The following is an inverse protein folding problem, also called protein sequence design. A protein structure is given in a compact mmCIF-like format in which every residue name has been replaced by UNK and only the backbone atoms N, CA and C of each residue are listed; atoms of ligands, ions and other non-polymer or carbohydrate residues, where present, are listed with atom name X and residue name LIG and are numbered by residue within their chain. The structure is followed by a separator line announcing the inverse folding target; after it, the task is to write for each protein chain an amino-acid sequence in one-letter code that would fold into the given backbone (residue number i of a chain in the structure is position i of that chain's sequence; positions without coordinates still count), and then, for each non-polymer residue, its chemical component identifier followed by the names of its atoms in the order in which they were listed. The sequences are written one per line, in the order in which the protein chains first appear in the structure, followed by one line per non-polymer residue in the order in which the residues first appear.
data_IF_176510672590
#
_entry.id   IF_176510672590
#
_cell.length_a   1.000
_cell.length_b   1.000
_cell.length_c   1.000
_cell.angle_alpha   90.00
_cell.angle_beta   90.00
_cell.angle_gamma   90.00
#
_symmetry.space_group_name_H-M   'P 1'
#
loop_
_entity.id
_entity.type
_entity.pdbx_description
1 polymer ?
#
# COMPACT_ATOMS: atom_id res chain seq x y z
N UNK A 1 15.53 12.36 23.05
CA UNK A 1 14.85 11.38 22.69
C UNK A 1 14.18 10.95 24.09
N UNK A 2 12.63 10.78 23.31
CA UNK A 2 11.69 10.17 24.91
C UNK A 2 11.93 8.50 24.79
N UNK A 3 12.31 8.21 26.07
CA UNK A 3 12.22 6.74 26.55
C UNK A 3 10.50 5.90 26.36
N UNK A 4 10.71 5.38 25.87
CA UNK A 4 9.07 4.23 25.21
C UNK A 4 8.90 3.54 26.87
N UNK A 5 8.12 4.21 27.64
CA UNK A 5 7.70 3.77 28.61
C UNK A 5 6.69 2.65 28.39
N UNK A 6 6.77 1.12 27.92
CA UNK A 6 5.80 0.15 28.05
C UNK A 6 5.07 0.09 29.26
N UNK A 7 3.50 0.24 29.01
CA UNK A 7 3.21 0.15 30.43
C UNK A 7 3.23 -1.49 30.76
N UNK A 8 2.31 -1.37 32.39
CA UNK A 8 2.90 -3.04 32.89
C UNK A 8 1.97 -4.09 32.12
N UNK A 9 0.68 -3.99 31.28
CA UNK A 9 -0.22 -4.43 30.94
C UNK A 9 0.24 -4.93 29.07
N UNK A 10 0.88 -4.31 29.01
CA UNK A 10 1.90 -4.69 27.50
C UNK A 10 2.80 -5.57 27.68
N UNK A 11 3.41 -5.47 28.35
CA UNK A 11 4.67 -6.48 28.79
C UNK A 11 4.06 -7.96 29.37
N UNK A 12 3.23 -7.79 30.19
CA UNK A 12 2.52 -9.34 30.23
C UNK A 12 1.20 -9.84 29.03
N UNK A 13 1.03 -9.12 28.31
CA UNK A 13 0.32 -9.74 26.98
C UNK A 13 1.22 -10.24 26.25
N UNK A 14 2.06 -9.26 26.17
CA UNK A 14 3.46 -10.32 25.38
C UNK A 14 3.82 -10.97 25.77
N UNK A 15 4.09 -11.67 27.20
CA UNK A 15 4.62 -12.78 27.49
C UNK A 15 3.68 -13.73 27.69
N UNK A 16 2.56 -13.42 27.46
CA UNK A 16 1.04 -14.32 27.47
C UNK A 16 0.99 -14.91 25.60
N UNK A 17 1.35 -13.90 24.41
CA UNK A 17 0.80 -14.22 23.54
C UNK A 17 2.43 -15.45 22.94
N UNK A 18 3.67 -15.03 23.68
CA UNK A 18 4.90 -15.44 23.22
C UNK A 18 5.29 -17.21 23.86
N UNK A 19 4.16 -17.46 25.30
CA UNK A 19 4.01 -18.44 25.58
C UNK A 19 2.76 -19.50 24.88
N UNK A 20 2.05 -18.69 24.45
CA UNK A 20 1.01 -19.49 23.61
C UNK A 20 1.81 -20.20 22.02
N UNK A 21 2.67 -19.14 21.30
CA UNK A 21 3.27 -19.19 19.93
C UNK A 21 3.94 -20.78 20.53
N UNK A 22 5.26 -20.64 21.57
CA UNK A 22 5.99 -21.89 22.06
C UNK A 22 5.09 -22.52 22.23
N UNK A 23 3.89 -23.20 22.59
CA UNK A 23 3.24 -24.31 23.65
C UNK A 23 2.28 -24.35 21.74
N UNK A 24 2.45 -23.96 20.68
CA UNK A 24 1.28 -24.01 19.33
C UNK A 24 2.09 -25.34 19.04
N UNK A 25 0.99 -26.36 18.62
CA UNK A 25 1.39 -27.54 17.66
C UNK A 25 1.62 -26.99 16.11
N UNK A 26 1.03 -25.39 15.47
CA UNK A 26 1.42 -24.72 14.46
C UNK A 26 2.51 -23.65 14.35
N UNK A 27 2.83 -23.22 13.32
CA UNK A 27 4.08 -22.18 13.67
C UNK A 27 3.22 -20.95 12.41
N UNK A 28 3.33 -20.36 12.22
CA UNK A 28 3.32 -19.04 11.64
C UNK A 28 4.20 -18.78 10.85
N UNK A 29 4.40 -18.83 9.20
CA UNK A 29 5.11 -19.23 8.40
C UNK A 29 5.51 -17.74 7.36
N UNK A 30 3.76 -17.12 7.25
CA UNK A 30 3.07 -16.13 6.67
C UNK A 30 1.93 -15.40 7.22
N UNK A 31 1.71 -14.21 7.76
CA UNK A 31 0.68 -13.10 7.97
C UNK A 31 1.02 -11.87 7.56
N UNK A 32 -0.39 -11.46 6.91
CA UNK A 32 -0.91 -10.28 7.01
C UNK A 32 -1.70 -10.04 6.14
N UNK A 33 -2.29 -8.67 6.32
CA UNK A 33 -3.47 -8.64 6.14
C UNK A 33 -3.86 -7.09 5.64
N UNK A 34 -5.21 -6.25 4.61
CA UNK A 34 -5.03 -4.99 4.10
C UNK A 34 -6.15 -4.98 3.34
N UNK A 35 -5.88 -4.05 2.11
CA UNK A 35 -7.35 -3.96 1.29
C UNK A 35 -6.67 -3.71 -0.09
N UNK A 36 -7.33 -4.37 -0.84
CA UNK A 36 -7.44 -4.52 -2.11
C UNK A 36 -8.20 -3.61 -2.77
N UNK A 37 -7.97 -3.49 -4.50
CA UNK A 37 -9.12 -3.32 -5.32
C UNK A 37 -9.08 -1.92 -4.86
N UNK A 38 -8.42 -0.81 -4.51
CA UNK A 38 -8.63 0.55 -4.17
C UNK A 38 -8.62 1.31 -5.48
N UNK A 39 -9.90 1.72 -5.79
CA UNK A 39 -9.62 2.45 -7.04
C UNK A 39 -9.59 3.88 -7.58
N UNK A 40 -8.25 4.64 -7.51
CA UNK A 40 -7.97 6.33 -7.75
C UNK A 40 -7.87 6.72 -8.75
N UNK A 41 -8.44 7.54 -9.02
CA UNK A 41 -8.20 8.68 -10.82
C UNK A 41 -7.49 9.99 -9.90
N UNK A 42 -6.72 10.18 -10.28
CA UNK A 42 -6.04 11.71 -9.98
C UNK A 42 -6.08 12.22 -11.00
N UNK A 43 -6.27 14.03 -10.80
CA UNK A 43 -6.61 15.02 -12.25
C UNK A 43 -5.76 15.95 -11.89
N UNK A 44 -5.34 16.25 -13.02
CA UNK A 44 -4.07 17.36 -12.63
C UNK A 44 -4.26 18.06 -13.89
N UNK A 45 -4.79 19.90 -13.18
CA UNK A 45 -5.58 20.69 -14.45
C UNK A 45 -4.40 21.80 -14.64
N UNK A 46 -4.11 21.82 -15.80
CA UNK A 46 -3.47 23.19 -16.15
C UNK A 46 -3.92 24.48 -17.51
N UNK A 47 -4.86 24.94 -16.83
CA UNK A 47 -5.65 25.88 -17.84
C UNK A 47 -6.99 24.82 -18.23
N UNK A 48 -6.76 24.81 -19.37
CA UNK A 48 -7.61 24.03 -19.95
C UNK A 48 -7.22 22.04 -20.16
N UNK A 49 -6.16 22.61 -20.15
CA UNK A 49 -5.63 20.89 -20.38
C UNK A 49 -5.67 20.16 -19.11
N UNK A 50 -6.42 18.97 -19.06
CA UNK A 50 -6.31 17.97 -17.95
C UNK A 50 -4.80 17.26 -18.40
N UNK A 51 -4.88 16.27 -17.03
CA UNK A 51 -3.96 15.45 -17.39
C UNK A 51 -4.60 14.71 -15.86
N UNK A 52 -4.49 13.10 -16.54
CA UNK A 52 -4.82 12.27 -15.73
C UNK A 52 -3.97 10.90 -15.42
N UNK A 53 -4.27 10.20 -14.26
CA UNK A 53 -3.40 8.82 -13.86
C UNK A 53 -4.98 8.17 -12.67
N UNK A 54 -5.13 7.00 -13.33
CA UNK A 54 -5.64 5.88 -12.92
C UNK A 54 -5.07 4.47 -12.15
N UNK A 55 -5.18 4.48 -11.01
CA UNK A 55 -4.36 3.82 -9.98
C UNK A 55 -5.73 2.27 -9.59
N UNK A 56 -5.09 0.69 -9.58
CA UNK A 56 -5.56 -0.17 -8.48
C UNK A 56 -4.82 -0.04 -7.56
N UNK A 57 -5.01 -0.06 -6.39
CA UNK A 57 -3.67 -0.20 -5.32
C UNK A 57 -4.37 -1.46 -4.36
N UNK A 58 -3.42 -1.90 -3.87
CA UNK A 58 -3.55 -3.28 -3.01
C UNK A 58 -2.29 -3.15 -1.73
N UNK A 59 -2.66 -3.09 -0.63
CA UNK A 59 -1.85 -2.47 0.39
C UNK A 59 -2.14 -4.26 1.34
N UNK A 60 -0.51 -4.55 1.47
CA UNK A 60 -0.49 -5.69 2.37
C UNK A 60 0.14 -5.58 3.94
N UNK A 61 -0.17 -5.22 5.06
CA UNK A 61 0.45 -5.07 6.01
C UNK A 61 0.78 -6.13 6.91
N UNK A 62 2.08 -6.29 7.33
CA UNK A 62 2.28 -7.72 8.37
C UNK A 62 2.85 -6.96 10.02
N UNK A 63 2.50 -7.30 10.62
CA UNK A 63 2.55 -7.05 12.39
C UNK A 63 3.62 -7.78 13.25
N UNK A 64 4.22 -7.10 14.10
CA UNK A 64 4.61 -8.11 15.15
C UNK A 64 4.34 -8.68 16.00
N UNK A 65 3.25 -8.45 16.02
CA UNK A 65 2.59 -9.44 17.13
C UNK A 65 1.69 -10.27 16.09
N UNK A 66 0.92 -11.21 17.16
CA UNK A 66 -0.26 -12.23 16.64
C UNK A 66 -1.41 -12.28 17.10
N UNK A 67 -1.74 -11.64 18.15
CA UNK A 67 -3.05 -11.38 19.12
C UNK A 67 -3.96 -11.18 18.38
N UNK A 68 -4.12 -10.43 17.20
CA UNK A 68 -5.16 -10.50 16.66
C UNK A 68 -5.83 -12.05 16.07
N UNK A 69 -5.02 -12.97 15.36
CA UNK A 69 -4.86 -14.24 15.37
C UNK A 69 -5.40 -15.06 16.25
N UNK A 70 -4.53 -14.80 17.44
CA UNK A 70 -4.72 -16.03 18.22
C UNK A 70 -5.89 -15.56 19.46
N UNK A 71 -5.73 -14.36 19.74
CA UNK A 71 -7.42 -13.94 20.74
C UNK A 71 -8.21 -12.90 20.18
N UNK A 72 -8.36 -12.46 18.79
CA UNK A 72 -9.00 -11.93 18.25
C UNK A 72 -9.02 -9.89 18.85
N UNK A 73 -7.49 -9.96 19.58
CA UNK A 73 -7.38 -8.71 20.01
C UNK A 73 -7.15 -7.90 18.81
N UNK A 74 -7.85 -6.49 18.55
CA UNK A 74 -7.88 -5.74 16.99
C UNK A 74 -7.10 -4.57 17.39
N UNK A 75 -6.35 -4.47 18.89
CA UNK A 75 -5.82 -3.40 19.41
C UNK A 75 -4.59 -2.90 18.43
N UNK A 76 -3.85 -3.43 17.78
CA UNK A 76 -3.37 -2.83 17.02
C UNK A 76 -3.38 -2.74 15.37
N UNK A 77 -4.31 -3.51 15.34
CA UNK A 77 -4.97 -3.42 13.55
C UNK A 77 -4.92 -2.21 13.48
N UNK A 78 -4.59 -1.33 12.29
CA UNK A 78 -5.02 -0.49 11.24
C UNK A 78 -6.17 -1.16 10.29
N UNK A 79 -7.14 -0.38 10.59
CA UNK A 79 -8.95 -0.84 9.73
C UNK A 79 -8.25 -1.10 8.50
N UNK A 80 -8.86 -1.31 7.45
CA UNK A 80 -8.77 -2.11 6.28
C UNK A 80 -9.36 -0.71 5.36
N UNK A 81 -10.73 0.14 5.66
CA UNK A 81 -10.88 1.16 5.65
C UNK A 81 -9.98 2.58 5.85
N UNK A 82 -9.45 2.13 7.17
CA UNK A 82 -8.00 3.41 7.28
C UNK A 82 -6.98 3.13 6.34
N UNK A 83 -6.74 2.46 6.20
CA UNK A 83 -5.54 1.50 5.21
C UNK A 83 -6.07 2.17 3.13
N UNK A 84 -7.28 2.10 3.18
CA UNK A 84 -7.96 2.80 2.15
C UNK A 84 -7.94 4.25 1.88
N UNK A 85 -8.14 4.92 3.22
CA UNK A 85 -8.62 6.49 3.17
C UNK A 85 -7.10 6.83 3.15
N UNK A 86 -5.99 6.57 3.60
CA UNK A 86 -4.73 6.60 3.18
C UNK A 86 -4.35 6.66 2.04
N UNK A 87 -4.71 5.77 1.47
CA UNK A 87 -4.11 5.92 -0.07
C UNK A 87 -4.80 7.14 -0.99
N UNK A 88 -6.25 8.12 -0.29
CA UNK A 88 -6.67 8.85 -0.90
C UNK A 88 -6.26 10.36 -0.71
N UNK A 89 -5.79 10.40 0.73
CA UNK A 89 -4.90 11.16 1.58
C UNK A 89 -4.01 11.94 0.58
N UNK A 90 -3.00 10.63 0.35
CA UNK A 90 -1.54 10.63 0.31
C UNK A 90 -1.75 11.05 -1.00
N UNK A 91 -2.54 10.41 -1.82
CA UNK A 91 -2.58 10.81 -3.42
C UNK A 91 -3.29 12.44 -3.54
N UNK A 92 -4.20 12.68 -3.04
CA UNK A 92 -4.29 14.38 -2.92
C UNK A 92 -3.28 15.34 -2.33
N UNK A 93 -2.29 14.97 -1.73
CA UNK A 93 -1.35 15.66 -0.66
C UNK A 93 -0.07 15.39 -2.05
N UNK A 94 0.34 14.88 -2.35
CA UNK A 94 1.20 14.42 -2.94
C UNK A 94 1.29 14.15 -4.69
N UNK A 95 0.35 14.03 -5.27
CA UNK A 95 0.17 13.52 -6.28
C UNK A 95 0.35 12.03 -6.51
N UNK A 96 -0.01 12.02 -8.17
CA UNK A 96 0.35 10.25 -8.08
C UNK A 96 1.35 10.89 -9.49
N UNK A 97 2.06 10.43 -10.05
CA UNK A 97 3.43 10.37 -11.16
C UNK A 97 3.36 8.86 -11.68
N UNK A 98 3.79 7.71 -10.69
CA UNK A 98 3.84 6.37 -11.25
C UNK A 98 3.66 5.83 -10.47
N UNK A 99 3.34 4.04 -10.52
CA UNK A 99 3.22 3.23 -9.75
C UNK A 99 4.00 3.22 -8.90
N UNK A 100 5.94 2.95 -9.06
CA UNK A 100 6.51 3.20 -8.09
C UNK A 100 6.54 4.15 -7.40
N UNK A 101 6.94 5.30 -7.74
CA UNK A 101 6.69 6.40 -7.01
C UNK A 101 5.63 6.60 -5.83
N UNK A 102 4.51 6.18 -5.73
CA UNK A 102 3.37 6.19 -5.12
C UNK A 102 3.37 5.03 -4.10
N UNK A 103 3.93 3.86 -4.56
CA UNK A 103 4.16 2.40 -3.84
C UNK A 103 4.86 2.83 -3.05
N UNK A 104 6.00 3.63 -3.26
CA UNK A 104 7.10 4.05 -2.24
C UNK A 104 6.73 4.87 -1.17
N UNK A 105 6.05 6.08 -1.84
CA UNK A 105 5.52 6.76 -0.85
C UNK A 105 4.42 5.99 0.39
N UNK A 106 3.61 5.30 -0.10
CA UNK A 106 2.73 4.54 0.65
C UNK A 106 3.25 3.42 1.50
N UNK A 107 4.36 2.69 1.23
CA UNK A 107 4.94 1.80 2.02
C UNK A 107 5.83 2.65 2.77
N UNK A 108 6.65 3.87 2.65
CA UNK A 108 7.31 4.58 3.87
C UNK A 108 6.31 5.01 4.65
N UNK A 109 4.97 5.36 4.37
CA UNK A 109 3.85 6.08 5.31
C UNK A 109 4.02 4.94 6.49
N UNK A 110 2.86 3.98 5.87
CA UNK A 110 2.92 2.99 6.91
C UNK A 110 4.06 2.31 7.81
N UNK A 111 5.54 2.23 7.23
CA UNK A 111 6.24 1.51 8.51
C UNK A 111 6.69 3.11 9.22
N UNK A 112 6.08 4.40 8.55
CA UNK A 112 6.80 5.22 9.61
C UNK A 112 5.44 5.40 10.60
N UNK A 113 4.76 5.32 10.10
CA UNK A 113 3.42 5.69 10.94
C UNK A 113 3.39 4.71 11.83
N UNK A 114 3.14 3.35 11.95
CA UNK A 114 3.00 2.52 12.84
C UNK A 114 3.95 1.91 13.21
N UNK A 115 4.75 1.70 14.50
CA UNK A 115 5.46 1.02 15.01
C UNK A 115 5.83 -0.44 14.88
N UNK A 116 4.49 -0.96 15.42
CA UNK A 116 4.13 -2.67 15.29
C UNK A 116 3.73 -3.07 14.23
N UNK A 117 3.89 -2.29 12.58
CA UNK A 117 4.38 -3.00 11.57
C UNK A 117 5.64 -3.04 10.79
N UNK A 118 5.71 -4.52 10.72
CA UNK A 118 7.00 -4.40 10.23
C UNK A 118 7.54 -5.12 8.79
N UNK A 119 6.16 -5.04 7.80
CA UNK A 119 6.53 -5.35 6.92
C UNK A 119 5.35 -4.56 6.30
N UNK A 120 5.61 -3.92 5.01
CA UNK A 120 4.28 -3.66 3.81
C UNK A 120 4.99 -3.51 2.74
N UNK A 121 3.78 -4.23 2.14
CA UNK A 121 3.80 -4.18 0.36
C UNK A 121 2.59 -3.56 0.04
N UNK A 122 2.92 -2.90 -0.39
CA UNK A 122 2.12 -2.04 -1.97
C UNK A 122 2.35 -2.41 -3.44
N UNK A 123 1.14 -3.17 -4.22
CA UNK A 123 0.63 -3.32 -5.76
C UNK A 123 -0.28 -2.04 -5.96
N UNK A 124 0.92 -1.54 -7.15
CA UNK A 124 0.08 -0.77 -7.78
C UNK A 124 0.26 -0.92 -9.61
N UNK A 125 -1.28 -1.29 -9.82
CA UNK A 125 -1.76 -1.20 -11.65
C UNK A 125 -1.81 0.37 -12.13
N UNK A 126 -1.31 0.46 -13.04
CA UNK A 126 -1.83 1.55 -13.87
C UNK A 126 -2.49 1.42 -15.18
N UNK A 127 -3.71 2.42 -15.03
CA UNK A 127 -5.13 2.18 -16.14
C UNK A 127 -4.19 2.68 -17.01
N UNK A 128 -4.23 2.05 -18.84
CA UNK A 128 -3.58 2.28 -19.69
C UNK A 128 -4.23 3.30 -20.43
N UNK A 129 -4.62 4.74 -19.92
CA UNK A 129 -5.11 5.66 -20.37
C UNK A 129 -4.45 6.58 -21.68
N UNK A 130 -4.70 6.78 -22.72
CA UNK A 130 -3.98 7.23 -23.74
C UNK A 130 -4.73 8.78 -23.88
N UNK A 131 -4.33 9.90 -24.11
CA UNK A 131 -4.70 11.02 -24.52
C UNK A 131 -5.24 10.93 -25.86
N UNK A 132 -6.55 10.91 -25.82
CA UNK A 132 -7.65 10.98 -27.44
C UNK A 132 -6.76 12.06 -28.60
N UNK A 133 -6.27 11.53 -29.87
CA UNK A 133 -5.85 12.51 -30.70
C UNK A 133 -6.71 12.65 -32.16
N UNK A 134 -7.12 13.95 -32.65
CA UNK A 134 -8.01 13.76 -33.42
C UNK A 134 -7.50 15.06 -34.53
N UNK A 135 -6.73 14.10 -36.02
CA UNK A 135 -6.07 15.08 -36.71
C UNK A 135 -4.99 15.17 -36.32
N UNK A 136 -4.49 14.75 -35.92
CA UNK A 136 -2.81 15.25 -35.12
C UNK A 136 -2.70 15.99 -33.79
N UNK A 137 -4.04 16.26 -33.56
CA UNK A 137 -3.89 17.20 -32.79
C UNK A 137 -4.81 16.37 -31.32
N UNK A 138 -3.66 16.43 -29.75
CA UNK A 138 -4.43 16.50 -28.52
C UNK A 138 -5.16 17.00 -28.10
N UNK A 139 -6.52 16.05 -27.67
CA UNK A 139 -7.38 16.53 -26.97
C UNK A 139 -7.38 17.00 -25.60
N UNK A 140 -8.01 18.29 -25.32
CA UNK A 140 -7.35 18.97 -23.77
C UNK A 140 -7.45 18.14 -22.59
N UNK A 141 -8.38 17.41 -22.56
CA UNK A 141 -8.98 16.63 -21.41
C UNK A 141 -9.97 14.84 -21.66
N UNK A 142 -9.96 14.35 -23.10
CA UNK A 142 -10.37 13.23 -23.51
C UNK A 142 -9.31 12.49 -23.47
N UNK A 143 -9.81 11.22 -23.09
CA UNK A 143 -8.95 9.77 -23.02
C UNK A 143 -9.59 8.74 -23.31
N UNK A 144 -8.71 7.87 -23.95
CA UNK A 144 -9.55 6.83 -24.73
C UNK A 144 -8.34 5.18 -24.03
N UNK A 145 -9.11 4.32 -23.54
CA UNK A 145 -8.23 3.38 -22.60
C UNK A 145 -7.96 2.34 -24.10
N UNK A 146 -6.34 2.41 -23.82
CA UNK A 146 -5.67 1.56 -24.61
C UNK A 146 -4.92 0.20 -24.32
N UNK A 147 -5.45 -0.63 -23.30
CA UNK A 147 -4.97 -2.11 -23.01
C UNK A 147 -3.71 -2.76 -23.91
N UNK A 148 -3.59 -2.13 -24.46
CA UNK A 148 -2.06 -2.32 -25.43
C UNK A 148 -0.93 -3.44 -24.56
N UNK A 149 -0.47 -2.38 -23.08
CA UNK A 149 0.15 -3.11 -22.31
C UNK A 149 -0.47 -2.28 -20.91
N UNK A 150 -0.07 -3.43 -19.85
CA UNK A 150 -0.13 -3.12 -18.26
C UNK A 150 0.67 -2.47 -18.20
N UNK A 151 1.06 -1.04 -17.12
CA UNK A 151 2.03 -0.78 -16.55
C UNK A 151 2.23 -1.26 -14.99
N UNK A 152 2.70 -1.72 -14.23
CA UNK A 152 2.38 -2.16 -12.76
C UNK A 152 3.52 -2.36 -11.59
N UNK A 153 3.63 -1.95 -10.53
CA UNK A 153 4.53 -2.54 -9.69
C UNK A 153 4.26 -2.89 -8.44
N UNK A 154 5.23 -3.59 -8.04
CA UNK A 154 5.19 -4.33 -6.49
C UNK A 154 6.03 -3.37 -5.79
N UNK A 155 5.95 -3.05 -4.37
CA UNK A 155 6.86 -2.31 -3.48
C UNK A 155 6.92 -3.16 -2.48
N UNK A 156 8.31 -3.51 -1.88
CA UNK A 156 8.55 -4.15 -0.17
C UNK A 156 9.05 -3.83 0.54
N UNK A 157 8.51 -3.34 1.84
CA UNK A 157 9.58 -2.90 2.77
C UNK A 157 9.20 -3.00 3.68
N UNK A 158 10.70 -3.24 4.41
CA UNK A 158 10.51 -4.74 6.24
C UNK A 158 11.77 -3.32 6.83
N UNK A 159 10.94 -3.75 8.06
CA UNK A 159 11.28 -2.67 9.06
C UNK A 159 12.88 -3.11 9.48
N UNK A 160 14.09 -2.35 9.45
CA UNK A 160 14.91 -2.87 9.79
C UNK A 160 16.31 -4.06 9.06
N UNK A 161 15.46 -3.64 7.59
CA UNK A 161 15.52 -4.93 6.58
C UNK A 161 16.28 -3.73 4.96
N UNK A 162 16.53 -4.67 4.31
CA UNK A 162 17.03 -4.06 3.16
C UNK A 162 15.20 -3.71 2.41
N UNK A 163 14.83 -2.69 2.33
CA UNK A 163 13.50 -1.91 1.17
C UNK A 163 13.82 -2.80 0.04
N UNK A 164 13.64 -3.89 -0.28
CA UNK A 164 12.84 -4.17 -2.07
C UNK A 164 11.89 -3.76 -2.98
N UNK A 165 12.72 -3.22 -4.15
CA UNK A 165 11.17 -2.85 -5.31
C UNK A 165 11.20 -4.61 -6.06
N UNK A 166 10.29 -5.19 -6.49
CA UNK A 166 9.88 -5.88 -6.96
C UNK A 166 9.26 -5.29 -8.39
N UNK A 167 9.78 -5.56 -9.59
CA UNK A 167 9.50 -5.59 -11.14
C UNK A 167 8.79 -4.51 -11.29
N UNK A 168 9.32 -3.69 -12.21
CA UNK A 168 8.61 -2.82 -13.20
C UNK A 168 8.38 -3.86 -14.77
N UNK A 169 7.02 -4.21 -14.92
CA UNK A 169 6.74 -5.38 -16.01
C UNK A 169 5.95 -4.53 -16.59
N UNK A 170 5.69 -4.09 -18.03
CA UNK A 170 4.76 -3.66 -19.17
C UNK A 170 4.51 -5.06 -19.82
N UNK A 171 3.52 -5.94 -19.43
CA UNK A 171 3.28 -7.32 -20.46
C UNK A 171 1.73 -6.91 -21.73
N UNK A 172 1.96 -7.55 -22.85
CA UNK A 172 0.42 -7.21 -23.58
C UNK A 172 -0.43 -8.51 -22.94
N UNK A 173 -1.71 -7.80 -22.82
CA UNK A 173 -2.50 -8.37 -22.44
C UNK A 173 -2.96 -8.71 -24.36
N UNK A 174 -2.54 -10.43 -24.74
CA UNK A 174 -3.62 -10.58 -25.57
C UNK A 174 -5.11 -10.92 -26.09
#
# INVERSE_FOLDING_TARGET
MPESTTTPAAASALQNEQQELENSEFAFVDSGYGKNFIKLLHIRREGNVHYIKEFEVNTKLELNTKKDYLFGDNNDIVATDSQKNTVYILAKQHGVKSPEEFALLLCSHFLSKYNHVTKVTVCIEEHPWERLVSDGVSHNHAFISTPVAVRFSTVIFRRGGKNTIFNICTYHRD
#
